data_IF_938993440781
#
_entry.id   IF_938993440781
#
_cell.length_a   1.000
_cell.length_b   1.000
_cell.length_c   1.000
_cell.angle_alpha   90.00
_cell.angle_beta   90.00
_cell.angle_gamma   90.00
#
_symmetry.space_group_name_H-M   'P 1'
#
loop_
_entity.id
_entity.type
_entity.pdbx_description
1 polymer ?
#
# COMPACT_ATOMS: atom_id res chain seq x y z
N UNK A 1 23.39 -6.10 -22.36
CA UNK A 1 23.70 -7.04 -21.31
C UNK A 1 23.14 -8.39 -21.65
N UNK A 2 23.08 -9.27 -22.25
CA UNK A 2 21.80 -10.65 -21.80
C UNK A 2 21.90 -11.19 -20.45
N UNK A 3 22.05 -10.99 -19.79
CA UNK A 3 22.69 -11.72 -18.64
C UNK A 3 22.17 -11.79 -17.58
N UNK A 4 20.68 -11.20 -17.75
CA UNK A 4 19.59 -10.81 -16.08
C UNK A 4 18.11 -11.45 -17.11
N UNK A 5 18.04 -12.15 -18.31
CA UNK A 5 16.80 -12.57 -18.59
C UNK A 5 15.99 -13.34 -17.39
N UNK A 6 14.90 -12.39 -16.93
CA UNK A 6 13.88 -13.03 -16.35
C UNK A 6 12.56 -13.36 -17.27
N UNK A 7 12.30 -14.86 -16.80
CA UNK A 7 11.04 -15.24 -18.12
C UNK A 7 9.97 -15.56 -16.84
N UNK A 8 9.11 -15.16 -17.31
CA UNK A 8 7.78 -15.76 -16.48
C UNK A 8 7.22 -16.70 -17.20
N UNK A 9 6.89 -17.56 -16.72
CA UNK A 9 6.36 -18.89 -16.61
C UNK A 9 5.09 -19.08 -17.73
N UNK A 10 5.16 -19.14 -18.88
CA UNK A 10 4.14 -19.45 -19.41
C UNK A 10 3.65 -18.18 -20.07
N UNK A 11 4.25 -16.96 -19.80
CA UNK A 11 3.59 -15.45 -19.94
C UNK A 11 2.49 -15.36 -18.84
N UNK A 12 2.22 -16.01 -17.57
CA UNK A 12 1.29 -16.06 -17.34
C UNK A 12 1.18 -15.48 -15.67
N UNK A 13 0.43 -14.54 -15.61
CA UNK A 13 -0.12 -14.05 -14.21
C UNK A 13 -1.14 -14.41 -13.26
N UNK A 14 -0.86 -14.94 -12.16
CA UNK A 14 -2.48 -15.47 -11.74
C UNK A 14 -2.76 -14.58 -10.62
N UNK A 15 -3.87 -14.16 -10.55
CA UNK A 15 -4.84 -13.14 -9.67
C UNK A 15 -5.17 -14.31 -8.36
N UNK A 16 -5.57 -13.25 -7.28
CA UNK A 16 -5.85 -13.44 -5.80
C UNK A 16 -6.72 -12.52 -4.83
N UNK A 17 -7.35 -13.06 -4.36
CA UNK A 17 -8.17 -11.60 -3.78
C UNK A 17 -8.19 -11.48 -2.14
N UNK A 18 -6.93 -12.72 -1.49
CA UNK A 18 -6.96 -12.88 -0.27
C UNK A 18 -5.66 -12.56 -0.03
N UNK A 19 -4.55 -11.89 0.70
CA UNK A 19 -3.67 -11.81 1.31
C UNK A 19 -3.25 -12.19 2.76
N UNK A 20 -2.29 -12.82 3.50
CA UNK A 20 -2.00 -12.52 4.73
C UNK A 20 -0.53 -12.04 5.21
N UNK A 21 -0.35 -11.61 6.04
CA UNK A 21 0.70 -11.12 7.00
C UNK A 21 0.82 -11.53 8.33
N UNK A 22 1.99 -11.76 8.33
CA UNK A 22 2.12 -12.20 10.25
C UNK A 22 2.97 -11.17 10.38
N UNK A 23 2.61 -10.85 11.78
CA UNK A 23 2.77 -9.58 12.36
C UNK A 23 3.68 -9.80 14.02
N UNK A 24 4.29 -9.02 14.36
CA UNK A 24 4.74 -9.21 16.15
C UNK A 24 3.68 -8.79 16.95
N UNK A 25 2.90 -8.55 18.06
CA UNK A 25 2.21 -7.82 18.41
C UNK A 25 2.76 -8.07 19.42
N UNK A 26 2.71 -6.66 20.79
CA UNK A 26 3.43 -5.74 21.54
C UNK A 26 4.05 -7.14 22.78
N UNK A 27 2.92 -7.89 22.82
CA UNK A 27 3.27 -8.80 24.17
C UNK A 27 4.44 -10.01 23.77
N UNK A 28 5.15 -9.76 22.37
CA UNK A 28 6.26 -10.59 21.74
C UNK A 28 5.18 -11.97 21.37
N UNK A 29 4.17 -12.09 21.15
CA UNK A 29 3.45 -13.10 20.29
C UNK A 29 3.04 -12.35 18.54
N UNK A 30 2.97 -13.74 18.03
CA UNK A 30 2.40 -13.84 16.70
C UNK A 30 0.94 -13.87 16.02
N UNK A 31 0.72 -12.49 15.71
CA UNK A 31 -0.73 -12.69 15.31
C UNK A 31 -0.75 -12.42 13.25
N UNK A 32 -1.95 -12.43 12.87
CA UNK A 32 -1.76 -12.64 10.98
C UNK A 32 -2.97 -11.99 11.14
N UNK A 33 -2.74 -10.61 10.06
CA UNK A 33 -3.91 -9.88 9.78
C UNK A 33 -4.03 -10.70 8.04
N UNK A 34 -5.58 -10.22 7.69
CA UNK A 34 -5.87 -11.10 6.34
C UNK A 34 -6.50 -9.49 5.58
N UNK A 35 -5.88 -9.32 4.43
CA UNK A 35 -6.34 -8.36 3.69
C UNK A 35 -7.48 -9.17 2.76
N UNK A 36 -8.84 -8.70 1.80
CA UNK A 36 -9.52 -9.06 0.80
C UNK A 36 -9.70 -7.96 -0.12
N UNK A 37 -9.16 -7.90 -1.43
CA UNK A 37 -9.14 -6.57 -2.45
C UNK A 37 -10.72 -6.96 -2.87
N UNK A 38 -11.26 -7.70 -2.35
CA UNK A 38 -13.11 -7.67 -2.83
C UNK A 38 -13.79 -6.62 -2.08
N UNK A 39 -13.62 -6.56 -0.62
CA UNK A 39 -13.56 -5.78 0.55
C UNK A 39 -12.82 -3.68 1.13
N UNK A 40 -13.41 -3.44 2.03
CA UNK A 40 -13.06 -2.77 2.42
C UNK A 40 -11.26 -2.20 3.39
N UNK A 41 -10.96 -3.37 3.64
CA UNK A 41 -10.11 -3.73 4.47
C UNK A 41 -8.78 -4.48 3.61
N UNK A 42 -8.10 -3.75 3.52
CA UNK A 42 -7.36 -3.94 1.79
C UNK A 42 -6.06 -2.67 1.71
N UNK A 43 -6.10 -2.03 2.82
CA UNK A 43 -5.06 -1.01 3.36
C UNK A 43 -4.28 -1.80 4.30
N UNK A 44 -2.27 -1.36 3.82
CA UNK A 44 -1.42 -2.21 4.69
C UNK A 44 -0.58 -0.76 5.21
N UNK A 45 0.23 -1.29 5.56
CA UNK A 45 1.56 -0.06 5.89
C UNK A 45 2.94 -1.01 5.72
N UNK A 46 3.58 -0.15 5.44
CA UNK A 46 4.94 -0.54 4.84
C UNK A 46 6.29 0.25 5.44
N UNK A 47 7.60 -0.04 6.11
CA UNK A 47 8.34 0.86 6.08
C UNK A 47 8.59 2.26 5.00
N UNK A 48 8.75 3.52 5.87
CA UNK A 48 8.95 4.44 4.77
C UNK A 48 10.42 4.53 4.42
N UNK A 49 11.25 4.13 4.97
CA UNK A 49 12.69 3.73 5.25
C UNK A 49 13.44 5.15 4.52
N UNK A 50 12.57 6.83 5.22
CA UNK A 50 12.80 7.88 4.96
C UNK A 50 13.79 8.09 6.31
N UNK A 51 15.09 8.81 5.55
CA UNK A 51 16.15 9.13 7.16
C UNK A 51 15.93 10.38 7.54
N UNK A 52 15.88 9.89 9.04
CA UNK A 52 15.59 11.66 9.53
C UNK A 52 16.26 12.70 9.62
N UNK A 53 16.30 13.45 8.87
CA UNK A 53 17.88 14.34 8.65
C UNK A 53 17.42 15.43 9.52
N UNK A 54 16.32 15.85 10.03
CA UNK A 54 15.42 16.79 10.95
C UNK A 54 14.84 16.38 12.05
N UNK A 55 15.16 16.96 13.17
CA UNK A 55 14.37 16.38 14.52
C UNK A 55 13.43 16.87 14.95
N UNK A 56 12.88 18.33 13.64
CA UNK A 56 11.87 19.09 13.69
C UNK A 56 10.86 18.53 12.06
N UNK A 57 11.25 17.64 11.94
CA UNK A 57 10.42 16.80 10.77
C UNK A 57 9.72 15.90 11.38
N UNK A 58 8.25 16.03 11.07
CA UNK A 58 7.29 15.40 11.75
C UNK A 58 7.63 13.53 10.97
N UNK A 59 8.32 13.10 11.55
CA UNK A 59 8.84 11.61 11.13
C UNK A 59 7.56 10.79 10.59
N UNK A 60 7.68 10.56 9.76
CA UNK A 60 6.38 9.29 9.09
C UNK A 60 7.30 7.84 8.71
N UNK A 61 7.48 7.63 10.03
CA UNK A 61 8.00 6.08 10.20
C UNK A 61 7.45 5.07 9.02
N UNK A 62 6.01 5.22 8.55
CA UNK A 62 5.29 4.22 7.57
C UNK A 62 4.70 4.98 6.67
N UNK A 63 4.70 4.27 5.14
CA UNK A 63 4.10 4.35 4.43
C UNK A 63 2.87 3.75 4.55
N UNK A 64 1.87 4.13 3.23
CA UNK A 64 0.24 3.13 3.31
C UNK A 64 0.09 3.33 1.94
N UNK A 65 -0.57 2.17 1.74
CA UNK A 65 -0.95 1.78 0.89
C UNK A 65 -2.41 1.15 0.58
N UNK A 66 -3.56 1.43 -0.59
CA UNK A 66 -4.35 0.29 -1.06
C UNK A 66 -4.10 -0.58 -1.45
N UNK A 67 -3.91 -2.10 -1.38
CA UNK A 67 -3.73 -3.37 -2.21
C UNK A 67 -4.76 -3.17 -3.17
N UNK A 68 -4.83 -3.18 -4.70
CA UNK A 68 -5.67 -3.26 -5.60
C UNK A 68 -6.12 -4.16 -5.89
N UNK A 69 -5.08 -5.36 -6.21
CA UNK A 69 -4.86 -6.88 -6.88
C UNK A 69 -3.63 -7.19 -6.36
N UNK A 70 -3.89 -9.05 -5.88
CA UNK A 70 -2.78 -9.30 -5.46
C UNK A 70 -2.40 -10.73 -6.13
N UNK A 71 -1.32 -11.14 -7.10
CA UNK A 71 -0.73 -11.76 -8.26
C UNK A 71 0.57 -12.78 -7.73
N UNK A 72 0.47 -13.91 -8.56
CA UNK A 72 1.84 -14.09 -8.18
C UNK A 72 1.72 -14.86 -10.15
N UNK A 73 3.17 -15.01 -9.97
CA UNK A 73 4.14 -15.16 -11.28
C UNK A 73 5.29 -16.28 -10.80
N UNK A 74 5.38 -17.78 -11.71
CA UNK A 74 6.45 -18.37 -11.92
C UNK A 74 7.31 -18.02 -12.65
N UNK A 75 8.74 -17.34 -12.05
CA UNK A 75 9.66 -16.44 -12.72
C UNK A 75 11.26 -17.84 -13.25
N UNK A 76 11.02 -17.88 -14.51
CA UNK A 76 12.68 -18.60 -14.50
C UNK A 76 13.95 -17.52 -14.36
N UNK A 77 14.49 -17.22 -13.33
CA UNK A 77 15.84 -16.68 -13.39
C UNK A 77 16.80 -17.74 -13.76
N UNK A 78 17.61 -16.19 -14.33
CA UNK A 78 19.64 -16.90 -15.10
C UNK A 78 20.15 -17.59 -14.28
N UNK A 79 20.40 -19.00 -14.91
CA UNK A 79 20.85 -19.60 -13.28
C UNK A 79 20.27 -20.61 -12.73
N UNK A 80 19.25 -20.55 -12.35
CA UNK A 80 18.24 -21.14 -11.56
C UNK A 80 17.71 -22.26 -12.57
N UNK A 81 17.44 -23.62 -12.36
CA UNK A 81 17.04 -24.46 -13.12
C UNK A 81 15.61 -24.89 -12.89
N UNK A 82 15.16 -23.95 -11.86
CA UNK A 82 13.11 -24.00 -11.34
C UNK A 82 12.85 -22.30 -10.96
N UNK A 83 11.77 -22.40 -11.61
CA UNK A 83 10.73 -21.37 -11.64
C UNK A 83 10.32 -21.27 -9.95
N UNK A 84 10.69 -19.99 -9.63
CA UNK A 84 10.46 -19.45 -8.42
C UNK A 84 8.96 -18.79 -8.61
N UNK A 85 8.11 -18.73 -7.51
CA UNK A 85 7.09 -18.61 -7.24
C UNK A 85 6.93 -16.96 -6.64
N UNK A 86 7.13 -16.19 -7.22
CA UNK A 86 7.04 -14.51 -6.64
C UNK A 86 5.61 -14.27 -6.28
N UNK A 87 5.40 -13.57 -5.43
CA UNK A 87 3.95 -12.66 -5.08
C UNK A 87 4.25 -11.28 -5.06
N UNK A 88 3.72 -10.84 -5.56
CA UNK A 88 3.41 -8.99 -5.74
C UNK A 88 2.27 -8.64 -5.27
N UNK A 89 2.10 -7.74 -4.74
CA UNK A 89 0.80 -6.38 -4.68
C UNK A 89 1.07 -4.90 -5.66
N UNK A 90 0.15 -5.46 -6.19
CA UNK A 90 -0.05 -3.92 -7.21
C UNK A 90 -1.17 -2.83 -5.93
N UNK A 91 -0.13 -1.45 -5.77
CA UNK A 91 -0.99 -0.96 -4.92
C UNK A 91 -1.01 0.23 -5.78
N UNK A 92 -2.13 1.10 -4.80
CA UNK A 92 -2.17 2.90 -5.03
C UNK A 92 -1.84 3.35 -3.67
N UNK A 93 -0.95 4.62 -3.52
CA UNK A 93 0.21 4.70 -2.94
C UNK A 93 -0.68 6.23 -2.51
N UNK A 94 -0.50 6.09 -0.57
CA UNK A 94 -0.77 7.38 -0.41
C UNK A 94 0.21 8.16 0.63
N UNK A 95 -0.22 9.53 0.13
CA UNK A 95 1.05 10.51 0.34
C UNK A 95 0.62 11.01 1.68
N UNK A 96 1.21 12.07 2.51
CA UNK A 96 1.20 13.14 3.42
C UNK A 96 -0.27 14.14 3.05
N UNK A 97 -0.67 14.21 4.18
CA UNK A 97 -1.86 15.78 4.36
C UNK A 97 -0.71 16.36 4.24
N UNK A 98 -0.30 17.47 3.53
CA UNK A 98 0.46 18.77 3.61
C UNK A 98 0.25 19.75 4.73
N UNK A 99 -1.47 20.24 4.70
CA UNK A 99 -1.99 20.86 5.31
C UNK A 99 -2.11 20.53 7.03
N UNK A 100 -1.57 18.94 7.25
CA UNK A 100 -1.82 18.59 8.45
C UNK A 100 -0.77 18.25 9.17
N UNK A 101 0.35 18.98 9.99
CA UNK A 101 0.37 18.10 11.23
C UNK A 101 -0.26 17.29 11.93
N UNK A 102 -0.18 16.43 12.10
CA UNK A 102 -0.71 15.39 12.53
C UNK A 102 0.74 14.54 13.50
N UNK A 103 0.33 14.29 14.75
CA UNK A 103 1.14 13.89 16.14
C UNK A 103 0.79 13.91 16.94
N UNK A 104 1.46 13.24 18.36
CA UNK A 104 1.14 13.41 19.62
C UNK A 104 1.13 14.35 20.17
N UNK A 105 2.32 15.10 19.90
CA UNK A 105 2.48 16.72 20.38
C UNK A 105 1.18 17.80 20.15
N UNK A 106 0.71 17.43 19.25
CA UNK A 106 -0.59 18.29 19.04
C UNK A 106 -2.00 17.65 19.34
N UNK A 107 -1.87 16.62 19.88
CA UNK A 107 -3.00 15.06 20.27
C UNK A 107 -3.64 15.33 18.85
N UNK A 108 -3.38 15.35 17.71
CA UNK A 108 -4.56 15.07 16.64
C UNK A 108 -4.03 13.82 15.62
N UNK A 109 -4.79 12.70 15.04
CA UNK A 109 -4.69 11.66 14.37
C UNK A 109 -3.49 12.36 13.04
N UNK A 110 -2.68 11.35 12.32
CA UNK A 110 -2.23 11.42 11.36
C UNK A 110 -3.54 11.79 9.92
N UNK A 111 -3.18 12.42 9.00
CA UNK A 111 -3.99 12.03 7.58
C UNK A 111 -3.26 11.86 6.61
N UNK A 112 -3.25 11.17 5.85
CA UNK A 112 -3.05 10.61 4.98
C UNK A 112 -4.06 11.09 3.35
N UNK A 113 -3.58 11.06 2.34
CA UNK A 113 -4.60 11.52 1.00
C UNK A 113 -4.01 10.15 -0.10
N UNK A 114 -4.65 9.88 -0.88
CA UNK A 114 -4.14 9.54 -2.30
C UNK A 114 -3.62 9.97 -3.07
N UNK A 115 -1.96 9.69 -3.97
CA UNK A 115 -1.32 10.44 -4.42
C UNK A 115 -2.01 10.32 -5.73
N UNK A 116 -2.10 11.78 -6.30
CA UNK A 116 -2.70 12.00 -7.65
C UNK A 116 -2.30 10.94 -8.89
N UNK A 117 -3.42 10.38 -9.85
CA UNK A 117 -2.83 9.37 -10.83
C UNK A 117 -2.26 10.49 -11.88
N UNK A 118 -1.85 11.27 -11.66
CA UNK A 118 -1.01 12.08 -12.53
C UNK A 118 0.05 11.92 -12.16
N UNK A 119 1.03 11.48 -11.24
CA UNK A 119 1.92 11.37 -10.15
C UNK A 119 2.97 9.86 -10.96
N UNK A 120 3.32 10.29 -11.19
CA UNK A 120 4.56 8.34 -11.99
C UNK A 120 3.95 7.56 -10.67
N UNK A 121 4.69 7.98 -9.51
CA UNK A 121 4.42 7.08 -8.42
C UNK A 121 2.96 6.99 -7.68
N UNK A 122 2.18 7.47 -8.47
CA UNK A 122 1.08 6.83 -7.39
C UNK A 122 0.51 5.14 -7.37
N UNK A 123 0.73 4.33 -8.22
CA UNK A 123 0.69 2.87 -8.30
C UNK A 123 1.92 2.48 -8.35
N UNK A 124 2.24 0.93 -7.86
CA UNK A 124 3.80 0.39 -7.79
C UNK A 124 3.31 -1.23 -7.31
N UNK A 125 4.19 -1.73 -8.02
CA UNK A 125 4.09 -3.11 -7.36
C UNK A 125 5.06 -3.44 -5.86
N UNK A 126 4.41 -3.87 -4.89
CA UNK A 126 5.21 -4.31 -3.86
C UNK A 126 5.39 -5.28 -3.37
N UNK A 127 6.56 -6.04 -2.62
CA UNK A 127 6.77 -7.28 -2.47
C UNK A 127 6.05 -7.59 -1.45
N UNK A 128 5.23 -8.55 -1.07
CA UNK A 128 4.33 -8.95 0.33
C UNK A 128 5.41 -8.82 1.35
N UNK A 129 6.47 -9.25 1.46
CA UNK A 129 7.07 -9.35 2.49
C UNK A 129 7.38 -8.15 3.49
N UNK A 130 7.47 -6.75 2.48
CA UNK A 130 7.54 -5.50 3.09
C UNK A 130 6.66 -5.07 3.66
N UNK A 131 5.49 -5.48 4.06
CA UNK A 131 4.54 -5.49 4.57
C UNK A 131 4.27 -6.02 5.89
N UNK A 132 4.10 -4.88 6.59
CA UNK A 132 4.36 -4.57 8.20
C UNK A 132 2.97 -5.18 8.77
N UNK A 133 2.02 -4.78 8.37
CA UNK A 133 0.44 -5.13 8.96
C UNK A 133 -0.31 -4.42 7.71
N UNK A 134 -1.55 -5.08 7.86
CA UNK A 134 -3.02 -4.68 7.43
C UNK A 134 -3.45 -3.08 8.27
N UNK A 135 -3.63 -2.13 7.82
CA UNK A 135 -4.51 -1.22 8.41
C UNK A 135 -5.84 -0.79 8.43
N UNK A 136 -5.92 0.07 9.38
CA UNK A 136 -7.49 0.82 9.09
C UNK A 136 -7.87 2.20 8.92
N UNK A 137 -7.35 2.87 7.76
CA UNK A 137 -7.74 3.83 7.05
C UNK A 137 -9.39 4.64 7.34
N UNK A 138 -9.22 5.35 8.21
CA UNK A 138 -10.73 6.28 8.09
C UNK A 138 -11.03 7.40 7.52
N UNK A 139 -11.64 7.57 6.63
CA UNK A 139 -12.57 8.68 5.95
C UNK A 139 -12.48 9.39 6.79
N UNK A 140 -11.52 11.10 6.33
CA UNK A 140 -11.57 12.20 6.94
C UNK A 140 -13.33 12.44 6.32
N UNK A 141 -14.65 12.12 6.99
CA UNK A 141 -15.77 12.50 6.18
C UNK A 141 -15.76 14.52 6.12
N UNK A 142 -15.42 15.42 7.19
CA UNK A 142 -15.45 16.65 6.83
C UNK A 142 -14.66 17.13 5.55
N UNK A 143 -13.73 15.88 5.02
CA UNK A 143 -13.32 16.69 4.26
C UNK A 143 -13.65 16.49 2.89
N UNK A 144 -14.75 16.09 2.94
CA UNK A 144 -15.22 15.38 1.42
C UNK A 144 -15.20 14.30 1.07
N UNK A 145 -15.58 14.10 -0.48
CA UNK A 145 -14.49 13.63 -1.75
C UNK A 145 -14.38 13.94 -2.92
N UNK A 146 -14.03 13.55 -4.01
CA UNK A 146 -13.11 14.15 -4.90
C UNK A 146 -13.21 13.26 -6.16
N UNK A 147 -13.11 13.94 -7.63
CA UNK A 147 -12.97 13.14 -8.60
C UNK A 147 -11.64 13.27 -9.48
N UNK A 148 -10.68 14.18 -8.69
CA UNK A 148 -9.65 14.93 -9.47
C UNK A 148 -8.15 14.02 -9.06
N UNK A 149 -8.38 13.04 -8.16
CA UNK A 149 -7.11 12.03 -7.55
C UNK A 149 -6.97 11.31 -8.67
N UNK A 150 -8.60 10.53 -9.48
CA UNK A 150 -8.58 9.56 -10.24
C UNK A 150 -9.41 9.38 -11.38
N UNK A 151 -9.11 9.33 -12.40
CA UNK A 151 -10.69 8.87 -13.54
C UNK A 151 -11.32 7.93 -12.80
N UNK A 152 -12.50 7.73 -13.42
CA UNK A 152 -13.22 6.55 -13.52
C UNK A 152 -12.42 5.02 -13.89
N UNK A 153 -12.41 4.75 -12.71
CA UNK A 153 -11.80 3.29 -13.35
C UNK A 153 -11.98 2.20 -11.74
N UNK A 154 -11.33 0.75 -12.10
CA UNK A 154 -11.45 -0.26 -10.68
C UNK A 154 -10.93 0.38 -9.23
N UNK A 155 -10.07 1.06 -9.58
CA UNK A 155 -8.82 1.72 -8.28
C UNK A 155 -9.21 2.85 -7.77
N UNK A 156 -10.05 3.20 -8.06
CA UNK A 156 -11.17 4.24 -7.19
C UNK A 156 -11.91 4.30 -6.09
N UNK A 157 -12.71 4.37 -5.18
CA UNK A 157 -13.78 4.13 -4.33
C UNK A 157 -15.00 4.01 -5.47
N UNK A 158 -15.89 3.39 -4.85
CA UNK A 158 -16.78 3.11 -5.30
C UNK A 158 -17.84 4.06 -4.79
N UNK A 159 -18.52 4.45 -5.94
CA UNK A 159 -19.41 5.51 -6.10
C UNK A 159 -19.25 6.45 -7.13
N UNK A 160 -20.47 7.81 -7.38
CA UNK A 160 -20.49 8.80 -8.52
C UNK A 160 -19.41 9.67 -8.08
N UNK A 161 -19.37 9.56 -6.34
CA UNK A 161 -18.29 10.82 -5.84
C UNK A 161 -16.99 10.53 -5.96
N UNK A 162 -16.17 9.58 -6.43
CA UNK A 162 -14.95 9.53 -6.28
C UNK A 162 -14.39 9.14 -4.82
N UNK A 163 -13.17 9.10 -4.69
CA UNK A 163 -12.51 8.52 -3.63
C UNK A 163 -12.42 9.74 -2.24
N UNK A 164 -12.65 9.52 -1.26
CA UNK A 164 -12.35 10.19 -0.10
C UNK A 164 -11.48 11.16 -0.34
N UNK A 165 -11.22 12.67 0.04
CA UNK A 165 -9.56 13.35 -0.20
C UNK A 165 -9.03 13.27 0.65
N UNK A 166 -8.83 12.76 1.99
CA UNK A 166 -7.97 12.65 3.22
C UNK A 166 -8.91 11.12 4.19
N UNK A 167 -7.57 10.83 4.39
CA UNK A 167 -8.36 10.04 5.91
C UNK A 167 -7.44 9.64 7.11
N UNK A 168 -7.47 9.57 8.29
CA UNK A 168 -7.21 9.55 8.99
C UNK A 168 -6.13 7.89 9.46
N UNK A 169 -5.44 8.12 9.74
CA UNK A 169 -4.61 6.78 10.21
C UNK A 169 -4.42 6.39 11.98
N UNK A 170 -5.18 5.00 12.08
CA UNK A 170 -5.40 5.08 13.07
C UNK A 170 -4.04 3.83 13.80
N UNK A 171 -3.90 4.67 15.07
CA UNK A 171 -2.61 3.99 15.58
C UNK A 171 -2.71 2.65 16.76
#
# INVERSE_FOLDING_TARGET
NLNEAVIIQDNCLFSHVTAQFNFTTYDVRRDQDTINTNNMRRDIMVPSFEDCEDEDSQWQPYWYARVLNIYHANIHFHGRPKAEKIELLWVRWFGKDPDSAGGPSILRLNRVGFVPASDAEAFGFLDPALVLRACHLIPAFNSGRTLNLLGPSFARDVGPQGDWEKYYVMR
#
